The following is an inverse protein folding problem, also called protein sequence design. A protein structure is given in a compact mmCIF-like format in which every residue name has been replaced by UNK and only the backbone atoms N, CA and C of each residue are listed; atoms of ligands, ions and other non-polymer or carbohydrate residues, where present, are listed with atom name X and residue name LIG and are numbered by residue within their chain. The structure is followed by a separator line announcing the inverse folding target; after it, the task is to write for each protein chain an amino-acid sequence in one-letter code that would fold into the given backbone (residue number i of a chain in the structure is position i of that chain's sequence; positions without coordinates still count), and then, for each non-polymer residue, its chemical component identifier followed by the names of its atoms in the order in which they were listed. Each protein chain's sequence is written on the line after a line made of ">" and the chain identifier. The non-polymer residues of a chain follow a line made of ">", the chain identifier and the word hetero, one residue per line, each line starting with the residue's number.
data_IF_635350851597
#
_entry.id   IF_635350851597
#
_cell.length_a   1.000
_cell.length_b   1.000
_cell.length_c   1.000
_cell.angle_alpha   90.00
_cell.angle_beta   90.00
_cell.angle_gamma   90.00
#
_symmetry.space_group_name_H-M   'P 1'
#
loop_
_entity.id
_entity.type
_entity.pdbx_description
1 polymer ?
#
# COMPACT_ATOMS: atom_id res chain seq x y z
N UNK A 1 -6.73 -12.44 -3.99
CA UNK A 1 -5.83 -11.23 -4.07
C UNK A 1 -4.80 -12.37 -2.15
N UNK A 2 -3.99 -12.09 -2.72
CA UNK A 2 -2.13 -12.65 -1.60
C UNK A 2 -2.62 -11.30 -0.51
N UNK A 3 -3.64 -11.00 0.26
CA UNK A 3 -3.36 -9.57 1.31
C UNK A 3 -2.92 -10.56 2.23
N UNK A 4 -1.79 -9.62 2.84
CA UNK A 4 -0.64 -10.02 3.15
C UNK A 4 -1.57 -9.32 4.84
N UNK A 5 -0.72 -10.08 5.99
CA UNK A 5 -1.48 -9.86 7.06
C UNK A 5 -1.66 -7.60 7.70
N UNK A 6 -1.23 -7.07 6.46
CA UNK A 6 -1.24 -5.89 6.87
C UNK A 6 -2.29 -5.06 6.26
N UNK A 7 -3.18 -5.78 5.60
CA UNK A 7 -4.41 -5.44 5.21
C UNK A 7 -5.59 -5.66 5.87
N UNK A 8 -5.73 -6.39 7.42
CA UNK A 8 -6.17 -6.36 7.67
C UNK A 8 -7.29 -5.25 8.79
N UNK A 9 -8.26 -5.49 8.79
CA UNK A 9 -9.77 -4.68 9.57
C UNK A 9 -9.28 -3.80 10.59
N UNK A 10 -8.95 -2.38 10.57
CA UNK A 10 -8.09 -1.51 11.52
C UNK A 10 -7.09 -1.45 11.71
N UNK A 11 -6.19 -2.10 10.99
CA UNK A 11 -4.84 -1.80 11.01
C UNK A 11 -4.65 -0.81 10.50
N UNK A 12 -2.96 0.15 10.56
CA UNK A 12 -2.60 1.09 10.27
C UNK A 12 -2.22 1.37 8.80
N UNK A 13 -2.39 0.18 8.23
CA UNK A 13 -2.21 0.38 6.78
C UNK A 13 -4.43 0.73 6.09
N UNK A 14 -5.19 0.10 6.99
CA UNK A 14 -6.51 0.32 6.30
C UNK A 14 -7.22 2.07 7.07
N UNK A 15 -6.25 2.06 8.03
CA UNK A 15 -6.34 3.68 8.48
C UNK A 15 -5.78 4.96 8.03
N UNK A 16 -4.56 4.45 7.39
CA UNK A 16 -3.90 5.65 6.17
C UNK A 16 -4.48 5.43 4.46
N UNK A 17 -5.38 4.21 4.86
CA UNK A 17 -5.69 4.01 3.28
C UNK A 17 -6.75 5.15 3.05
N UNK A 18 -7.85 4.80 4.09
CA UNK A 18 -9.15 6.30 4.10
C UNK A 18 -8.50 7.21 4.38
N UNK A 19 -7.39 7.58 5.07
CA UNK A 19 -6.87 9.47 5.21
C UNK A 19 -6.49 10.07 3.93
N UNK A 20 -5.90 8.35 2.58
CA UNK A 20 -5.44 9.36 1.54
C UNK A 20 -6.14 8.71 0.56
N UNK A 21 -7.77 8.58 0.65
CA UNK A 21 -8.78 8.47 -0.69
C UNK A 21 -8.10 6.89 -1.23
N UNK A 22 -7.51 6.26 -0.48
CA UNK A 22 -7.16 4.78 -1.47
C UNK A 22 -7.49 3.73 -1.00
N UNK A 23 -7.46 2.88 -1.97
CA UNK A 23 -7.45 1.56 -1.80
C UNK A 23 -6.65 1.02 -0.60
N UNK A 24 -6.86 0.03 0.17
CA UNK A 24 -5.69 -0.75 1.20
C UNK A 24 -4.16 -1.65 0.36
N UNK A 25 -5.06 -1.76 -0.60
CA UNK A 25 -3.74 -2.55 -1.78
C UNK A 25 -2.89 -1.47 -2.42
N UNK A 26 -3.61 -0.27 -2.85
CA UNK A 26 -2.82 0.87 -3.35
C UNK A 26 -1.59 1.35 -2.07
N UNK A 27 -2.23 1.78 -1.01
CA UNK A 27 -1.33 1.90 0.11
C UNK A 27 -0.68 0.83 0.24
N UNK A 28 -0.41 0.16 0.69
CA UNK A 28 0.47 -1.18 0.45
C UNK A 28 1.68 -1.29 -0.66
N UNK A 29 1.07 -0.90 -1.79
CA UNK A 29 2.56 -1.25 -3.13
C UNK A 29 3.04 0.58 -2.79
N UNK A 30 2.51 1.75 -1.92
CA UNK A 30 2.80 3.08 -1.86
C UNK A 30 4.04 2.84 -0.73
N UNK A 31 3.81 2.37 0.01
CA UNK A 31 4.34 1.75 1.21
C UNK A 31 5.95 1.00 0.95
N UNK A 32 5.52 0.25 -0.14
CA UNK A 32 6.56 -0.90 -0.41
C UNK A 32 7.67 0.14 -0.94
N UNK A 33 7.08 0.87 -2.08
CA UNK A 33 7.91 1.52 -2.97
C UNK A 33 8.38 2.67 -2.34
N UNK A 34 8.10 3.24 -1.57
CA UNK A 34 8.80 4.26 -0.60
C UNK A 34 9.72 3.98 0.30
N UNK A 35 9.74 2.22 0.51
CA UNK A 35 11.06 1.76 1.34
C UNK A 35 12.18 1.94 1.05
N UNK A 36 12.06 1.93 -0.16
CA UNK A 36 13.94 1.94 -0.54
C UNK A 36 13.97 2.52 -2.30
N UNK A 37 14.97 3.29 -2.83
CA UNK A 37 14.50 4.12 -3.99
C UNK A 37 15.07 2.88 -5.37
N UNK A 38 15.19 1.70 -5.02
CA UNK A 38 15.50 0.54 -5.75
C UNK A 38 14.63 -0.61 -5.17
N UNK A 39 13.41 -0.42 -4.63
CA UNK A 39 12.45 -1.38 -4.36
C UNK A 39 11.64 -1.80 -5.89
N UNK A 40 11.88 -3.32 -6.38
CA UNK A 40 10.73 -3.17 -7.32
C UNK A 40 9.41 -4.23 -6.79
N UNK A 41 8.33 -3.89 -7.17
CA UNK A 41 7.43 -4.70 -6.85
C UNK A 41 6.80 -4.91 -7.67
N UNK A 42 6.23 -6.39 -8.01
CA UNK A 42 6.09 -7.15 -9.09
C UNK A 42 4.59 -7.58 -8.55
N UNK A 43 3.11 -6.50 -8.53
CA UNK A 43 2.20 -7.11 -8.10
C UNK A 43 1.37 -8.27 -9.10
N UNK A 44 0.98 -9.00 -8.85
CA UNK A 44 -0.23 -10.34 -9.99
C UNK A 44 -1.62 -9.29 -9.62
N UNK A 45 -2.15 -9.49 -10.83
CA UNK A 45 -3.58 -9.26 -11.05
C UNK A 45 -3.80 -9.96 -12.55
N UNK A 46 -5.28 -10.38 -12.28
CA UNK A 46 -6.04 -10.66 -13.68
C UNK A 46 -7.31 -9.88 -14.30
N UNK A 47 -7.98 -8.58 -13.02
CA UNK A 47 -8.37 -7.83 -13.44
C UNK A 47 -7.66 -6.65 -14.30
N UNK A 48 -8.50 -5.78 -15.07
CA UNK A 48 -8.40 -4.54 -15.67
C UNK A 48 -8.19 -3.28 -14.70
N UNK A 49 -8.96 -3.55 -13.45
CA UNK A 49 -9.50 -2.38 -12.52
C UNK A 49 -8.52 -2.24 -11.96
N UNK A 50 -7.96 -3.68 -11.35
CA UNK A 50 -6.89 -3.91 -10.43
C UNK A 50 -5.50 -3.43 -10.45
N UNK A 51 -5.83 -3.58 -12.27
CA UNK A 51 -3.68 -3.75 -12.37
C UNK A 51 -4.12 -2.04 -12.71
N UNK A 52 -5.22 -1.07 -13.30
CA UNK A 52 -4.86 0.08 -13.19
C UNK A 52 -4.96 1.24 -11.58
N UNK A 53 -5.61 0.11 -10.71
CA UNK A 53 -5.10 0.41 -8.88
C UNK A 53 -3.84 0.16 -8.57
N UNK A 54 -3.10 -0.56 -9.05
CA UNK A 54 -1.72 -1.17 -9.30
C UNK A 54 -0.97 0.10 -9.49
N UNK A 55 -1.35 0.63 -10.37
CA UNK A 55 -0.43 1.61 -11.39
C UNK A 55 -1.00 3.05 -10.47
N UNK A 56 -1.97 3.10 -10.18
CA UNK A 56 -1.89 4.62 -9.49
C UNK A 56 -0.95 4.65 -7.90
N UNK A 57 -0.70 3.37 -7.53
CA UNK A 57 -0.60 3.12 -6.34
C UNK A 57 1.07 3.88 -6.25
N UNK A 58 2.05 3.97 -7.45
CA UNK A 58 2.85 4.61 -7.49
C UNK A 58 3.08 5.94 -7.53
N UNK A 59 2.01 6.75 -7.64
CA UNK A 59 2.19 8.36 -7.34
C UNK A 59 1.10 8.64 -6.28
N UNK A 60 1.23 7.66 -5.37
CA UNK A 60 0.20 8.29 -3.66
C UNK A 60 2.15 8.39 -3.15
N UNK A 61 1.65 9.70 -2.95
CA UNK A 61 2.60 10.35 -2.12
C UNK A 61 2.43 9.80 -0.34
N UNK A 62 3.00 8.95 -0.02
CA UNK A 62 2.66 8.64 1.30
C UNK A 62 3.65 9.59 2.31
N UNK A 63 2.96 9.94 3.47
CA UNK A 63 3.32 10.96 4.56
C UNK A 63 4.35 10.22 5.66
N UNK A 64 5.45 10.35 5.71
CA UNK A 64 6.24 9.64 7.26
C UNK A 64 5.32 9.39 8.25
N UNK A 65 4.23 9.65 8.53
CA UNK A 65 3.64 9.44 9.92
C UNK A 65 2.86 8.40 9.53
N UNK A 66 2.33 8.27 8.41
CA UNK A 66 1.54 6.74 7.32
C UNK A 66 3.26 5.75 7.75
N UNK A 67 3.83 6.30 7.24
CA UNK A 67 4.73 5.54 6.80
C UNK A 67 4.99 4.33 7.94
N UNK A 68 5.87 5.26 9.11
CA UNK A 68 6.23 4.56 10.05
C UNK A 68 5.39 4.27 11.19
N UNK A 69 3.89 4.63 10.96
CA UNK A 69 2.82 3.75 11.66
C UNK A 69 2.89 2.41 11.02
N UNK A 70 2.91 2.21 9.95
CA UNK A 70 2.77 0.86 8.96
C UNK A 70 4.08 -0.09 8.88
N UNK A 71 5.45 0.54 9.37
CA UNK A 71 6.42 -0.02 9.49
C UNK A 71 6.54 -1.01 11.25
N UNK A 72 5.81 0.18 11.83
CA UNK A 72 5.58 -0.52 13.57
C UNK A 72 5.13 -1.49 13.18
N UNK A 73 3.77 -1.80 12.59
CA UNK A 73 2.76 -2.39 12.87
C UNK A 73 3.79 -4.29 11.86
N UNK A 74 4.42 -3.99 10.74
CA UNK A 74 4.94 -5.14 9.70
C UNK A 74 5.69 -5.95 11.30
N UNK A 75 5.28 -6.21 12.23
CA UNK A 75 6.52 -7.36 12.92
C UNK A 75 5.61 -8.52 13.38
#
# INVERSE_FOLDING_TARGET
>A
MATGNLATEGSPLTKAAQQHNAAPAQLALAWLLKRSPVMLVIPSTSSAEHLAENVKAAQIQLRDDAFEAIARSSV
#
